data_IF_015842664876
#
_entry.id   IF_015842664876
#
_cell.length_a   1.000
_cell.length_b   1.000
_cell.length_c   1.000
_cell.angle_alpha   90.00
_cell.angle_beta   90.00
_cell.angle_gamma   90.00
#
_symmetry.space_group_name_H-M   'P 1'
#
loop_
_entity.id
_entity.type
_entity.pdbx_description
1 polymer ?
#
# COMPACT_ATOMS: atom_id res chain seq x y z
N UNK A 1 -8.82 9.17 -2.63
CA UNK A 1 -8.14 8.91 -1.67
C UNK A 1 -7.79 9.73 -1.25
N UNK A 2 -6.06 10.29 -1.27
CA UNK A 2 -5.67 11.88 -0.87
C UNK A 2 -6.78 12.61 -0.61
N UNK A 3 -7.87 12.91 -0.65
CA UNK A 3 -8.80 14.19 -0.67
C UNK A 3 -9.23 13.47 0.69
N UNK A 4 -9.48 12.22 0.89
CA UNK A 4 -10.33 11.63 2.28
C UNK A 4 -9.67 11.68 3.51
N UNK A 5 -7.73 11.45 3.07
CA UNK A 5 -6.93 11.38 4.18
C UNK A 5 -6.67 13.27 4.30
N UNK A 6 -6.94 14.09 3.22
CA UNK A 6 -6.72 15.63 3.89
C UNK A 6 -8.12 16.13 4.59
N UNK A 7 -9.41 15.33 4.13
CA UNK A 7 -10.05 15.65 5.03
C UNK A 7 -10.49 15.62 6.61
N UNK A 8 -9.99 13.76 6.47
CA UNK A 8 -9.77 13.34 7.62
C UNK A 8 -8.93 13.92 8.95
N UNK A 9 -7.71 14.22 8.46
CA UNK A 9 -6.91 15.19 8.98
C UNK A 9 -6.98 16.28 9.68
N UNK A 10 -7.96 17.07 7.97
CA UNK A 10 -8.22 18.57 8.84
C UNK A 10 -9.50 18.77 9.68
N UNK A 11 -10.50 17.27 9.39
CA UNK A 11 -11.37 17.42 10.57
C UNK A 11 -10.61 17.06 12.09
N UNK A 12 -9.86 16.32 12.00
CA UNK A 12 -9.36 15.99 13.56
C UNK A 12 -8.34 17.35 13.92
N UNK A 13 -7.78 18.10 13.09
CA UNK A 13 -7.06 19.01 13.56
C UNK A 13 -7.71 20.31 14.29
N UNK A 14 -9.32 20.12 13.46
CA UNK A 14 -10.51 21.82 13.92
C UNK A 14 -10.65 20.74 15.42
N UNK A 15 -11.11 19.44 15.42
CA UNK A 15 -11.12 18.89 16.68
C UNK A 15 -10.06 19.46 17.94
N UNK A 16 -9.27 19.04 17.41
CA UNK A 16 -7.83 19.00 18.65
C UNK A 16 -8.20 20.88 19.21
N UNK A 17 -7.94 21.58 18.20
CA UNK A 17 -7.96 23.01 17.95
C UNK A 17 -9.06 23.37 18.96
N UNK A 18 -10.29 22.84 19.03
CA UNK A 18 -11.67 23.24 19.69
C UNK A 18 -11.78 22.73 21.14
N UNK A 19 -11.41 21.58 21.34
CA UNK A 19 -10.28 21.12 22.85
C UNK A 19 -9.98 21.76 23.27
N UNK A 20 -8.76 22.42 22.44
CA UNK A 20 -7.61 23.20 23.39
C UNK A 20 -8.07 24.45 23.66
N UNK A 21 -9.41 24.96 22.98
CA UNK A 21 -10.07 26.27 23.37
C UNK A 21 -10.99 25.76 24.68
N UNK A 22 -10.91 24.97 24.76
CA UNK A 22 -12.14 24.68 26.19
C UNK A 22 -11.06 24.22 27.55
N UNK A 23 -9.78 24.28 27.35
CA UNK A 23 -8.85 24.81 28.33
C UNK A 23 -9.14 24.06 29.56
N UNK A 24 -9.54 22.71 29.07
CA UNK A 24 -9.97 21.58 29.97
C UNK A 24 -8.72 20.19 29.94
N UNK A 25 -7.78 19.81 30.56
CA UNK A 25 -6.85 19.16 30.01
C UNK A 25 -7.38 17.82 29.90
N UNK A 26 -8.58 17.29 30.89
CA UNK A 26 -9.35 16.32 30.51
C UNK A 26 -9.66 16.14 29.26
N UNK A 27 -10.35 17.30 28.56
CA UNK A 27 -11.16 17.41 27.69
C UNK A 27 -10.07 17.02 26.04
N UNK A 28 -8.65 17.44 26.60
CA UNK A 28 -7.52 17.66 25.58
C UNK A 28 -7.63 16.11 25.24
N UNK A 29 -6.92 15.53 26.98
CA UNK A 29 -6.79 14.34 26.51
C UNK A 29 -7.93 13.43 25.85
N UNK A 30 -8.75 13.61 26.17
CA UNK A 30 -9.70 12.75 25.53
C UNK A 30 -9.73 13.43 24.22
N UNK A 31 -10.19 14.26 24.12
CA UNK A 31 -10.13 14.38 22.19
C UNK A 31 -9.11 13.68 22.13
N UNK A 32 -7.48 13.43 22.27
CA UNK A 32 -6.35 12.97 21.52
C UNK A 32 -6.42 11.20 21.24
N UNK A 33 -6.91 10.92 22.61
CA UNK A 33 -7.64 9.15 22.33
C UNK A 33 -8.64 8.86 21.74
N UNK A 34 -9.85 10.21 21.66
CA UNK A 34 -10.55 10.00 20.06
C UNK A 34 -10.37 10.03 18.74
N UNK A 35 -9.07 10.87 18.67
CA UNK A 35 -8.30 10.76 17.10
C UNK A 35 -7.53 9.49 17.36
N UNK A 36 -7.27 9.32 18.18
CA UNK A 36 -6.64 7.63 18.09
C UNK A 36 -7.78 7.32 17.31
N UNK A 37 -8.43 6.74 18.29
CA UNK A 37 -9.30 5.29 17.76
C UNK A 37 -10.06 5.60 16.67
N UNK A 38 -10.19 7.48 16.07
CA UNK A 38 -10.44 7.04 14.71
C UNK A 38 -9.39 7.01 13.61
N UNK A 39 -8.29 7.50 14.00
CA UNK A 39 -7.14 6.88 13.19
C UNK A 39 -6.89 5.46 12.72
N UNK A 40 -6.93 4.73 13.94
CA UNK A 40 -6.88 3.19 14.03
C UNK A 40 -8.11 2.60 13.35
N UNK A 41 -9.07 2.75 14.20
CA UNK A 41 -10.03 1.91 14.14
C UNK A 41 -11.07 2.44 12.55
N UNK A 42 -11.06 3.41 12.17
CA UNK A 42 -11.61 4.12 11.20
C UNK A 42 -10.68 3.78 9.97
N UNK A 43 -9.74 5.18 9.66
CA UNK A 43 -8.86 5.02 8.47
C UNK A 43 -8.07 3.51 8.50
N UNK A 44 -7.36 3.46 9.52
CA UNK A 44 -6.32 2.30 9.71
C UNK A 44 -7.33 0.77 8.82
N UNK A 45 -7.74 0.63 9.75
CA UNK A 45 -8.87 -0.61 9.04
C UNK A 45 -9.92 -0.71 7.90
N UNK A 46 -9.99 0.81 7.49
CA UNK A 46 -10.54 0.96 5.96
C UNK A 46 -9.39 0.13 5.29
N UNK A 47 -8.43 1.06 5.02
CA UNK A 47 -6.98 1.29 4.55
C UNK A 47 -6.71 -0.06 4.55
N UNK A 48 -6.37 -0.78 5.24
CA UNK A 48 -6.14 -2.65 5.47
C UNK A 48 -7.30 -3.04 4.87
N UNK A 49 -8.21 -2.53 4.84
CA UNK A 49 -9.86 -3.62 4.61
C UNK A 49 -9.40 -3.19 2.38
N UNK A 50 -9.11 -2.25 2.43
CA UNK A 50 -8.99 -1.71 0.55
C UNK A 50 -7.98 -2.64 0.10
N UNK A 51 -6.41 -2.85 0.95
CA UNK A 51 -5.73 -3.35 0.81
C UNK A 51 -5.96 -4.86 0.97
N UNK A 52 -6.46 -5.87 1.73
CA UNK A 52 -6.82 -7.15 1.82
C UNK A 52 -7.67 -7.38 0.68
N UNK A 53 -9.15 -6.61 0.09
CA UNK A 53 -9.85 -6.97 -0.90
C UNK A 53 -9.09 -6.70 -2.27
N UNK A 54 -8.21 -5.79 -2.30
CA UNK A 54 -7.61 -6.01 -3.55
C UNK A 54 -6.68 -7.08 -3.83
N UNK A 55 -6.51 -7.66 -3.38
CA UNK A 55 -5.06 -8.94 -2.89
C UNK A 55 -6.03 -10.41 -2.89
N UNK A 56 -6.93 -10.61 -1.86
CA UNK A 56 -7.51 -11.68 -1.79
C UNK A 56 -8.52 -12.41 -3.09
N UNK A 57 -8.80 -11.50 -4.06
CA UNK A 57 -8.96 -11.44 -4.97
C UNK A 57 -8.24 -12.21 -6.48
N UNK A 58 -7.27 -12.29 -6.06
CA UNK A 58 -6.30 -12.60 -7.32
C UNK A 58 -6.12 -14.23 -6.30
N UNK A 59 -5.78 -14.66 -5.17
CA UNK A 59 -5.93 -15.83 -4.72
C UNK A 59 -6.91 -16.90 -5.73
N UNK A 60 -8.17 -16.19 -5.81
CA UNK A 60 -9.41 -16.75 -6.55
C UNK A 60 -8.99 -17.40 -8.23
N UNK A 61 -8.75 -15.82 -8.53
CA UNK A 61 -8.09 -15.67 -10.03
C UNK A 61 -7.01 -16.49 -10.11
N UNK A 62 -5.67 -17.01 -9.78
CA UNK A 62 -4.87 -17.65 -9.69
C UNK A 62 -5.05 -18.90 -9.81
N UNK A 63 -5.83 -19.70 -8.46
CA UNK A 63 -6.40 -20.45 -8.80
C UNK A 63 -7.15 -21.17 -9.73
N UNK A 64 -7.94 -20.13 -10.21
CA UNK A 64 -9.06 -20.45 -11.16
C UNK A 64 -8.38 -20.35 -12.97
N UNK A 65 -7.21 -19.76 -12.70
CA UNK A 65 -6.22 -19.68 -14.09
C UNK A 65 -5.67 -21.05 -14.27
N UNK A 66 -4.97 -21.53 -12.89
CA UNK A 66 -4.18 -23.01 -12.76
C UNK A 66 -5.48 -24.06 -12.92
N UNK A 67 -6.45 -24.06 -12.83
CA UNK A 67 -7.94 -25.00 -13.34
C UNK A 67 -8.42 -24.90 -14.76
N UNK A 68 -8.15 -23.83 -15.47
CA UNK A 68 -8.06 -23.62 -16.83
C UNK A 68 -7.27 -23.49 -17.66
N UNK A 69 -6.05 -23.46 -17.31
CA UNK A 69 -4.85 -23.81 -18.12
C UNK A 69 -4.22 -25.56 -17.87
N UNK A 70 -5.28 -26.01 -16.80
CA UNK A 70 -5.30 -27.62 -16.74
C UNK A 70 -6.19 -28.04 -17.80
N UNK A 71 -7.41 -27.39 -17.96
CA UNK A 71 -8.36 -27.24 -18.84
C UNK A 71 -8.45 -27.31 -20.36
N UNK A 72 -7.67 -26.33 -20.92
CA UNK A 72 -7.37 -26.09 -21.82
C UNK A 72 -6.47 -26.97 -22.45
N UNK A 73 -5.78 -28.16 -21.97
CA UNK A 73 -5.09 -29.04 -22.35
C UNK A 73 -5.88 -30.25 -22.76
N UNK A 74 -7.31 -30.36 -22.23
CA UNK A 74 -8.00 -31.29 -22.37
C UNK A 74 -9.64 -31.12 -23.53
N UNK A 75 -9.75 -29.65 -23.62
CA UNK A 75 -11.11 -29.46 -24.13
C UNK A 75 -10.43 -28.19 -25.41
N UNK A 76 -10.85 -27.93 -26.19
CA UNK A 76 -10.68 -26.62 -26.87
C UNK A 76 -12.06 -26.25 -27.66
N UNK A 77 -12.43 -25.27 -26.75
CA UNK A 77 -13.31 -23.85 -27.53
C UNK A 77 -14.23 -23.41 -26.51
N UNK A 78 -13.82 -22.61 -25.16
CA UNK A 78 -14.63 -21.76 -24.89
C UNK A 78 -13.81 -21.06 -23.71
N UNK A 79 -13.32 -19.74 -24.04
CA UNK A 79 -12.50 -19.05 -23.16
C UNK A 79 -12.18 -17.60 -23.13
N UNK A 80 -12.72 -16.80 -24.55
CA UNK A 80 -12.50 -15.46 -24.99
C UNK A 80 -12.86 -14.10 -23.86
N UNK A 81 -14.25 -14.65 -23.86
CA UNK A 81 -14.99 -13.59 -22.74
C UNK A 81 -14.52 -13.35 -21.29
N UNK A 82 -14.07 -14.64 -20.81
CA UNK A 82 -13.81 -14.83 -19.06
C UNK A 82 -12.69 -14.20 -19.09
N UNK A 83 -11.68 -14.52 -20.35
CA UNK A 83 -10.25 -13.81 -20.01
C UNK A 83 -10.11 -12.35 -20.26
N UNK A 84 -10.64 -11.50 -21.08
CA UNK A 84 -10.79 -10.99 -21.09
C UNK A 84 -11.30 -9.73 -20.36
N UNK A 85 -12.83 -9.81 -19.56
CA UNK A 85 -13.29 -9.62 -18.48
C UNK A 85 -12.46 -9.09 -17.25
N UNK A 86 -11.63 -10.30 -17.19
CA UNK A 86 -10.66 -10.88 -15.85
C UNK A 86 -9.41 -9.91 -15.65
N UNK A 87 -8.62 -9.95 -17.21
CA UNK A 87 -7.80 -9.06 -17.64
C UNK A 87 -7.96 -7.59 -17.27
N UNK A 88 -9.20 -6.76 -17.69
CA UNK A 88 -9.80 -5.26 -16.94
C UNK A 88 -10.15 -5.52 -15.61
N UNK A 89 -10.37 -5.97 -14.87
CA UNK A 89 -10.24 -6.22 -13.38
C UNK A 89 -9.31 -5.87 -12.78
N UNK A 90 -8.39 -6.74 -13.44
CA UNK A 90 -6.44 -6.98 -13.60
C UNK A 90 -6.54 -5.68 -13.13
N UNK A 91 -6.52 -4.62 -14.22
CA UNK A 91 -6.04 -3.56 -14.72
C UNK A 91 -6.99 -2.28 -13.80
N UNK A 92 -7.66 -2.41 -13.39
CA UNK A 92 -8.45 -1.55 -12.44
C UNK A 92 -8.14 -1.88 -10.91
N UNK A 93 -7.23 -2.72 -10.52
CA UNK A 93 -6.99 -3.25 -9.36
C UNK A 93 -5.79 -2.49 -8.44
N UNK A 94 -5.04 -2.66 -9.69
CA UNK A 94 -3.23 -2.12 -9.15
C UNK A 94 -3.19 -0.16 -9.06
N UNK A 95 -4.08 0.44 -9.31
CA UNK A 95 -4.25 1.86 -9.31
C UNK A 95 -4.89 1.53 -8.40
N UNK A 96 -5.88 0.95 -7.27
CA UNK A 96 -6.65 0.37 -6.28
C UNK A 96 -5.48 0.61 -4.97
N UNK A 97 -5.09 -0.56 -5.04
CA UNK A 97 -3.51 -1.06 -4.25
C UNK A 97 -2.84 0.83 -4.09
N UNK A 98 -2.32 0.87 -4.78
CA UNK A 98 -1.21 1.76 -5.13
C UNK A 98 -1.95 3.22 -4.77
N UNK A 99 -3.06 3.70 -5.04
CA UNK A 99 -3.79 4.80 -4.14
C UNK A 99 -4.02 4.51 -2.69
N UNK A 100 -4.38 3.35 -1.98
CA UNK A 100 -4.52 2.88 -0.33
C UNK A 100 -2.97 2.66 0.04
N UNK A 101 -1.88 2.21 -0.74
CA UNK A 101 -0.62 2.69 -0.52
C UNK A 101 0.26 4.16 0.10
N UNK A 102 -0.37 4.70 -1.48
CA UNK A 102 0.16 6.24 -1.24
C UNK A 102 -0.90 6.91 -0.04
N UNK A 103 -1.88 6.58 -0.41
CA UNK A 103 -3.13 7.05 1.16
C UNK A 103 -2.20 6.90 2.36
N UNK A 104 -1.43 5.51 2.91
CA UNK A 104 -1.03 5.79 4.37
C UNK A 104 0.23 5.77 4.37
N UNK A 105 0.95 6.22 3.31
CA UNK A 105 2.47 6.77 3.09
C UNK A 105 1.89 8.28 3.43
N UNK A 106 1.06 9.11 3.01
CA UNK A 106 0.60 10.16 3.48
C UNK A 106 -0.14 10.16 4.83
N UNK A 107 -0.48 9.43 5.18
CA UNK A 107 -1.09 9.70 6.72
C UNK A 107 0.32 9.43 7.48
N UNK A 108 1.24 8.43 7.20
CA UNK A 108 2.28 8.90 8.25
C UNK A 108 3.07 10.00 8.63
N UNK A 109 3.16 11.07 7.28
CA UNK A 109 3.59 11.81 7.58
C UNK A 109 2.54 13.45 8.02
N UNK A 110 1.63 12.75 7.92
CA UNK A 110 0.84 13.88 8.42
C UNK A 110 0.33 13.32 9.23
N UNK A 111 0.54 12.39 10.34
CA UNK A 111 -0.17 11.90 11.91
C UNK A 111 1.10 12.66 12.96
N UNK A 112 2.63 12.65 12.70
CA UNK A 112 3.48 13.53 13.50
C UNK A 112 2.89 15.01 13.62
N UNK A 113 2.57 15.24 12.27
CA UNK A 113 2.21 16.95 12.29
C UNK A 113 0.50 17.02 12.97
N UNK A 114 0.09 16.45 12.96
CA UNK A 114 -1.17 16.45 13.52
C UNK A 114 -0.86 16.55 14.86
N UNK A 115 0.13 15.60 15.33
CA UNK A 115 0.62 15.74 17.15
C UNK A 115 1.04 16.77 17.70
N UNK A 116 2.20 17.47 16.47
CA UNK A 116 2.94 18.22 16.78
C UNK A 116 2.14 19.63 17.01
N UNK A 117 0.82 19.72 16.12
CA UNK A 117 0.20 20.90 16.30
C UNK A 117 -0.67 21.02 17.09
N UNK A 118 -1.15 19.70 17.60
CA UNK A 118 -1.99 19.39 18.82
C UNK A 118 -1.38 19.94 20.33
N UNK A 119 0.15 19.40 20.01
CA UNK A 119 0.94 19.84 21.33
C UNK A 119 0.82 21.50 21.63
N UNK A 120 1.16 22.04 20.70
CA UNK A 120 1.71 23.45 20.48
C UNK A 120 0.20 23.96 21.12
N UNK A 121 -1.19 23.94 20.22
CA UNK A 121 -2.13 24.24 20.67
C UNK A 121 -2.31 24.32 22.09
N UNK A 122 -2.32 23.02 22.64
CA UNK A 122 -2.70 22.93 24.21
C UNK A 122 -1.40 23.37 24.73
N UNK A 123 -0.17 23.46 24.81
CA UNK A 123 0.53 24.52 25.53
C UNK A 123 0.19 25.68 25.81
N UNK A 124 -0.04 26.39 24.76
CA UNK A 124 -0.60 28.11 24.27
C UNK A 124 -1.95 27.90 25.23
N UNK A 125 -3.36 26.74 25.72
CA UNK A 125 -4.38 26.95 25.90
C UNK A 125 -4.66 26.73 27.74
N UNK A 126 -3.74 25.24 28.33
CA UNK A 126 -4.08 24.81 29.23
C UNK A 126 -2.55 25.14 29.52
N UNK A 127 -2.64 25.35 31.29
CA UNK A 127 -1.78 25.19 32.32
C UNK A 127 -0.65 24.44 32.39
N UNK A 128 0.98 24.69 32.56
CA UNK A 128 1.64 23.55 32.42
C UNK A 128 1.89 22.68 33.58
N UNK A 129 1.17 23.06 34.21
CA UNK A 129 1.10 21.79 35.10
C UNK A 129 -0.27 20.41 35.53
N UNK A 130 -0.76 20.82 34.36
CA UNK A 130 -2.38 20.63 33.81
C UNK A 130 -2.10 19.96 32.60
N UNK A 131 -0.64 20.05 31.92
CA UNK A 131 -0.31 19.27 30.31
C UNK A 131 0.10 18.13 30.88
N UNK A 132 0.70 17.52 31.85
CA UNK A 132 0.97 16.11 32.17
C UNK A 132 -0.16 15.12 31.61
N UNK A 133 -1.37 14.63 31.75
CA UNK A 133 -2.28 13.87 31.54
C UNK A 133 -2.30 13.60 29.83
N UNK A 134 -2.04 15.20 29.09
CA UNK A 134 -2.17 15.51 27.92
C UNK A 134 -0.49 14.97 26.94
N UNK A 135 -0.18 14.78 27.55
CA UNK A 135 1.67 15.27 27.05
C UNK A 135 1.44 13.29 27.07
N UNK A 136 0.93 12.34 28.47
CA UNK A 136 0.83 10.73 28.28
C UNK A 136 -0.66 10.71 27.29
N UNK A 137 -1.53 10.95 26.44
CA UNK A 137 -2.25 11.07 26.01
C UNK A 137 -1.26 11.19 24.48
N UNK A 138 -0.29 12.05 24.46
CA UNK A 138 -0.09 12.34 22.55
C UNK A 138 1.26 11.45 22.39
N UNK A 139 2.11 11.25 23.89
CA UNK A 139 2.74 10.19 23.60
C UNK A 139 2.13 8.35 23.16
N UNK A 140 1.26 8.08 23.65
CA UNK A 140 0.32 6.98 23.51
C UNK A 140 0.01 7.04 21.86
N UNK A 141 -0.60 8.23 21.36
CA UNK A 141 -1.30 8.15 19.88
C UNK A 141 0.31 7.98 19.01
N UNK A 142 1.29 8.62 19.66
CA UNK A 142 2.55 7.87 18.44
C UNK A 142 2.50 6.45 18.41
N UNK A 143 1.87 5.51 18.77
CA UNK A 143 1.46 4.18 17.84
C UNK A 143 1.20 4.07 17.03
N UNK A 144 0.45 4.77 16.61
CA UNK A 144 -0.63 5.19 15.73
C UNK A 144 0.29 5.12 14.25
N UNK A 145 1.83 5.75 14.54
CA UNK A 145 2.31 5.73 13.17
C UNK A 145 2.80 4.37 13.13
N UNK A 146 3.69 3.71 14.53
CA UNK A 146 4.17 2.73 14.06
C UNK A 146 2.85 1.23 13.64
N UNK A 147 1.80 1.44 13.93
CA UNK A 147 0.90 0.53 13.66
C UNK A 147 0.16 1.05 11.55
N UNK A 148 0.30 2.62 11.27
CA UNK A 148 0.47 2.70 9.96
C UNK A 148 1.54 2.18 8.99
N UNK A 149 2.95 2.34 9.48
CA UNK A 149 4.06 2.11 8.97
C UNK A 149 4.39 -0.02 8.82
N UNK A 150 3.86 -0.41 9.86
CA UNK A 150 3.43 -1.69 9.64
C UNK A 150 2.30 -2.22 8.87
N UNK A 151 1.04 -1.26 8.57
CA UNK A 151 0.41 -1.98 7.57
C UNK A 151 0.96 -1.49 5.98
N UNK A 152 1.61 -0.35 5.70
CA UNK A 152 2.41 -0.10 4.66
C UNK A 152 3.70 -0.91 4.23
N UNK A 153 4.22 -1.54 5.48
CA UNK A 153 5.38 -2.60 5.14
C UNK A 153 4.53 -3.53 4.65
N UNK A 154 3.29 -4.34 5.29
CA UNK A 154 2.92 -5.69 4.80
C UNK A 154 2.37 -5.21 3.55
N UNK A 155 1.75 -4.19 3.18
CA UNK A 155 0.94 -3.84 1.74
C UNK A 155 2.04 -3.64 0.60
N UNK A 156 3.37 -3.37 1.30
CA UNK A 156 4.60 -3.52 0.25
C UNK A 156 5.10 -5.23 -0.20
N UNK A 157 4.86 -5.52 1.08
CA UNK A 157 5.50 -6.84 0.90
C UNK A 157 4.41 -7.87 0.29
N UNK A 158 2.84 -7.66 0.35
CA UNK A 158 1.80 -8.21 -0.44
C UNK A 158 2.35 -7.92 -2.10
N UNK A 159 2.60 -6.73 -2.46
CA UNK A 159 2.54 -6.55 -3.56
C UNK A 159 4.02 -6.52 -4.12
N UNK A 160 5.15 -6.85 -3.54
CA UNK A 160 6.75 -7.74 -3.81
C UNK A 160 5.91 -9.28 -3.82
N UNK A 161 5.21 -9.72 -3.15
CA UNK A 161 4.98 -11.54 -3.36
C UNK A 161 4.34 -11.51 -4.46
N UNK A 162 3.33 -10.67 -4.74
CA UNK A 162 3.06 -11.02 -6.30
C UNK A 162 3.51 -10.66 -7.40
N UNK A 163 4.51 -9.40 -7.51
CA UNK A 163 5.33 -9.34 -8.88
C UNK A 163 6.21 -10.40 -8.73
N UNK A 164 6.91 -10.70 -7.56
CA UNK A 164 8.17 -11.80 -7.78
C UNK A 164 8.13 -12.83 -8.71
N UNK A 165 6.71 -14.02 -8.61
CA UNK A 165 6.55 -15.24 -9.13
C UNK A 165 6.78 -14.54 -10.64
N UNK A 166 6.49 -13.39 -11.13
CA UNK A 166 6.34 -13.24 -12.63
C UNK A 166 7.35 -12.86 -13.27
N UNK A 167 8.36 -12.15 -11.97
CA UNK A 167 9.90 -11.99 -12.47
C UNK A 167 10.08 -13.00 -12.20
N UNK A 168 10.64 -13.78 -11.20
CA UNK A 168 11.02 -15.37 -11.19
C UNK A 168 10.53 -16.08 -12.34
N UNK A 169 9.76 -16.32 -12.62
CA UNK A 169 9.69 -17.24 -13.90
C UNK A 169 10.22 -16.68 -15.20
N UNK A 170 10.68 -15.26 -15.66
CA UNK A 170 11.86 -14.92 -16.53
C UNK A 170 13.05 -14.99 -16.13
N UNK A 171 13.39 -14.45 -14.41
CA UNK A 171 14.64 -14.85 -14.45
C UNK A 171 14.83 -16.56 -14.28
N UNK A 172 14.02 -17.34 -13.98
CA UNK A 172 14.60 -18.83 -14.30
C UNK A 172 14.95 -19.00 -15.80
N UNK A 173 14.42 -18.26 -16.90
CA UNK A 173 15.05 -18.52 -18.22
C UNK A 173 16.41 -17.94 -18.53
N UNK A 174 16.56 -16.83 -17.25
CA UNK A 174 18.00 -16.14 -17.72
C UNK A 174 18.97 -17.10 -16.94
N UNK A 175 18.73 -17.57 -16.10
CA UNK A 175 19.75 -19.18 -15.05
C UNK A 175 19.82 -20.06 -15.77
N UNK A 176 18.90 -20.18 -16.86
CA UNK A 176 18.65 -21.91 -17.72
C UNK A 176 20.32 -21.44 -19.14
N UNK A 177 20.29 -19.72 -19.31
CA UNK A 177 21.36 -19.71 -20.64
C UNK A 177 22.42 -19.99 -19.88
N UNK A 178 23.43 -20.78 -20.86
CA UNK A 178 24.48 -20.65 -20.86
C UNK A 178 25.13 -19.59 -20.96
N UNK A 179 26.53 -18.92 -20.62
CA UNK A 179 27.46 -17.32 -21.49
C UNK A 179 28.37 -17.80 -21.34
N UNK A 180 29.43 -19.16 -21.25
CA UNK A 180 30.22 -19.47 -22.11
C UNK A 180 29.99 -19.15 -22.64
N UNK A 181 30.45 -18.63 -23.73
CA UNK A 181 30.57 -18.17 -25.32
C UNK A 181 32.11 -18.78 -25.94
N UNK A 182 31.79 -19.78 -26.23
CA UNK A 182 33.35 -20.31 -26.79
C UNK A 182 33.28 -19.94 -28.50
N UNK A 183 32.12 -19.41 -29.52
CA UNK A 183 32.89 -19.11 -31.03
C UNK A 183 31.76 -18.02 -31.16
N UNK A 184 32.21 -17.14 -32.24
CA UNK A 184 31.69 -15.97 -32.93
C UNK A 184 30.48 -15.78 -33.13
N UNK A 185 30.14 -16.91 -33.73
CA UNK A 185 28.33 -17.23 -34.20
C UNK A 185 27.35 -17.54 -32.82
N UNK A 186 27.94 -17.90 -31.61
CA UNK A 186 27.03 -18.05 -30.48
C UNK A 186 26.84 -16.54 -30.21
N UNK A 187 28.46 -15.54 -30.12
CA UNK A 187 28.11 -14.06 -29.69
C UNK A 187 27.13 -13.57 -30.29
N UNK A 188 26.98 -13.92 -31.82
CA UNK A 188 26.24 -13.23 -33.07
C UNK A 188 24.68 -13.79 -32.85
N UNK A 189 24.38 -15.36 -32.28
CA UNK A 189 23.00 -15.11 -31.71
C UNK A 189 22.70 -14.13 -30.74
N UNK A 190 23.63 -14.48 -29.65
CA UNK A 190 23.22 -13.71 -28.14
C UNK A 190 23.26 -12.15 -28.15
N UNK A 191 23.48 -11.63 -29.44
CA UNK A 191 23.66 -10.07 -29.67
C UNK A 191 21.97 -10.00 -30.26
N UNK A 192 21.54 -10.87 -31.08
CA UNK A 192 20.30 -10.95 -31.93
C UNK A 192 18.87 -10.97 -30.75
N UNK A 193 19.79 -12.08 -29.80
CA UNK A 193 18.48 -11.98 -28.67
C UNK A 193 18.74 -11.88 -27.19
N UNK A 194 18.63 -10.73 -27.31
CA UNK A 194 18.98 -9.96 -26.17
C UNK A 194 17.94 -10.04 -25.05
N UNK A 195 17.99 -11.03 -24.37
CA UNK A 195 16.91 -10.99 -22.58
C UNK A 195 16.66 -9.98 -22.20
N UNK A 196 18.02 -8.98 -22.15
CA UNK A 196 17.89 -7.78 -21.13
C UNK A 196 16.84 -6.51 -21.93
N UNK A 197 16.50 -6.66 -23.07
CA UNK A 197 15.47 -6.12 -23.94
C UNK A 197 14.04 -6.29 -23.48
N UNK A 198 13.80 -7.12 -23.73
CA UNK A 198 12.37 -8.07 -23.28
C UNK A 198 12.39 -7.67 -21.73
N UNK A 199 13.03 -8.01 -20.63
CA UNK A 199 12.88 -7.96 -19.79
C UNK A 199 12.90 -6.64 -18.98
N UNK A 200 13.27 -5.66 -19.64
CA UNK A 200 13.57 -4.37 -19.49
C UNK A 200 12.05 -3.44 -19.89
N UNK A 201 11.32 -4.24 -21.24
CA UNK A 201 10.36 -3.75 -21.92
C UNK A 201 9.17 -3.91 -20.55
N UNK A 202 8.97 -5.54 -20.22
CA UNK A 202 8.13 -5.44 -19.34
C UNK A 202 8.09 -4.90 -18.19
N UNK A 203 9.69 -4.85 -17.50
CA UNK A 203 9.17 -3.76 -16.11
C UNK A 203 9.07 -2.48 -16.46
N UNK A 204 9.09 -1.67 -17.44
CA UNK A 204 8.43 -0.50 -18.16
C UNK A 204 7.62 -0.73 -18.15
N UNK A 205 6.35 -1.51 -19.16
CA UNK A 205 5.22 -1.71 -19.22
C UNK A 205 4.58 -1.90 -17.89
N UNK A 206 5.11 -2.88 -16.88
CA UNK A 206 4.66 -2.93 -15.29
C UNK A 206 4.86 -1.13 -14.49
N UNK A 207 5.86 -0.88 -14.80
CA UNK A 207 6.36 0.53 -14.21
C UNK A 207 5.26 1.53 -14.55
N UNK A 208 5.11 1.40 -15.98
CA UNK A 208 4.15 2.39 -16.86
C UNK A 208 2.47 2.39 -16.47
N UNK A 209 2.42 0.89 -15.94
CA UNK A 209 0.86 0.66 -15.58
C UNK A 209 0.76 0.68 -14.19
N UNK A 210 1.92 1.06 -13.32
CA UNK A 210 1.96 1.03 -12.20
C UNK A 210 1.36 3.14 -12.15
#
# INVERSE_FOLDING_TARGET
MSELVDSVFYVLQRALRRAAHCCDPAICAAAVEHAVSLLTRRLLEHLQGQLKQSLSSKLAGAAAQAIVATADRTAGSFSGAAATAMSAAGAARLPALLRSLDALQLSIVCTPRLWQQARSDFAACVPAHALVPVDNALSAAATVETAMQAALDGGLAQLAAMLMPRLRTKLELFAGRSYVLGSEEELARAEGTSFVGPLLAELRAVLSAL
#
